data_IF_540637499649
#
_entry.id   IF_540637499649
#
_cell.length_a   1.000
_cell.length_b   1.000
_cell.length_c   1.000
_cell.angle_alpha   90.00
_cell.angle_beta   90.00
_cell.angle_gamma   90.00
#
_symmetry.space_group_name_H-M   'P 1'
#
loop_
_entity.id
_entity.type
_entity.pdbx_description
1 polymer ?
#
# COMPACT_ATOMS: atom_id res chain seq x y z
N UNK A 1 -12.31 -12.01 -0.57
CA UNK A 1 -12.69 -10.91 -0.58
C UNK A 1 -12.22 -9.81 -1.81
N UNK A 2 -12.95 -9.02 -2.45
CA UNK A 2 -12.27 -8.36 -3.20
C UNK A 2 -11.91 -7.16 -2.98
N UNK A 3 -12.87 -6.88 -1.78
CA UNK A 3 -12.44 -5.45 -1.08
C UNK A 3 -11.33 -5.44 -0.13
N UNK A 4 -10.94 -6.58 0.43
CA UNK A 4 -10.25 -6.91 1.25
C UNK A 4 -9.03 -6.87 0.46
N UNK A 5 -8.86 -7.53 -0.50
CA UNK A 5 -7.53 -8.03 -1.67
C UNK A 5 -7.09 -6.75 -2.31
N UNK A 6 -8.00 -5.57 -2.17
CA UNK A 6 -7.54 -4.29 -3.21
C UNK A 6 -6.78 -3.67 -1.95
N UNK A 7 -7.53 -3.92 -0.58
CA UNK A 7 -7.15 -2.84 0.41
C UNK A 7 -5.43 -3.14 0.95
N UNK A 8 -5.25 -4.40 0.52
CA UNK A 8 -4.12 -5.28 0.85
C UNK A 8 -3.04 -4.78 -0.06
N UNK A 9 -2.86 -4.87 -1.47
CA UNK A 9 -2.47 -4.53 -2.22
C UNK A 9 -1.96 -3.18 -1.64
N UNK A 10 -2.99 -2.02 -1.64
CA UNK A 10 -2.70 -0.87 -1.33
C UNK A 10 -1.28 -0.85 -0.94
N UNK A 11 -1.84 -1.68 0.42
CA UNK A 11 -0.67 -1.40 1.93
C UNK A 11 0.59 -2.07 1.49
N UNK A 12 0.64 -3.17 1.07
CA UNK A 12 1.91 -3.53 0.27
C UNK A 12 2.50 -2.60 -1.28
N UNK A 13 1.81 -1.92 -1.39
CA UNK A 13 2.74 -1.19 -2.59
C UNK A 13 2.77 0.21 -1.56
N UNK A 14 2.24 0.36 -0.83
CA UNK A 14 2.98 1.78 0.15
C UNK A 14 4.28 1.49 0.87
N UNK A 15 4.22 -0.37 1.48
CA UNK A 15 5.67 -0.64 1.83
C UNK A 15 6.76 -0.74 1.18
N UNK A 16 6.21 -1.22 -0.54
CA UNK A 16 7.44 -1.61 -1.88
C UNK A 16 7.81 -0.05 -1.66
N UNK A 17 7.24 1.09 -2.28
CA UNK A 17 7.19 2.49 -2.50
C UNK A 17 8.18 2.79 -1.56
N UNK A 18 7.90 2.54 -0.09
CA UNK A 18 8.19 3.49 0.94
C UNK A 18 9.86 3.46 1.32
N UNK A 19 10.50 1.51 0.47
CA UNK A 19 12.11 1.49 0.37
C UNK A 19 12.56 2.40 -0.29
N UNK A 20 12.10 2.52 -1.51
CA UNK A 20 12.73 3.18 -3.13
C UNK A 20 12.49 4.67 -3.15
N UNK A 21 11.67 5.02 -2.28
CA UNK A 21 11.02 6.74 -2.45
C UNK A 21 11.02 7.28 -1.02
N UNK A 22 11.48 8.80 -0.75
CA UNK A 22 11.89 9.35 0.23
C UNK A 22 10.55 10.00 0.78
N UNK A 23 9.59 9.78 0.00
CA UNK A 23 7.88 9.88 0.29
C UNK A 23 7.14 9.33 -0.75
N UNK A 24 5.76 8.94 -0.14
CA UNK A 24 5.15 8.68 -1.14
C UNK A 24 3.55 9.23 -1.48
N UNK A 25 2.95 9.19 -2.67
CA UNK A 25 2.02 9.92 -2.92
C UNK A 25 1.35 8.79 -3.61
N UNK A 26 -0.26 9.72 -3.47
CA UNK A 26 -1.15 8.90 -4.33
C UNK A 26 -0.80 8.78 -5.83
N UNK A 27 -0.78 9.31 -6.67
CA UNK A 27 0.37 9.63 -7.77
C UNK A 27 1.20 8.65 -8.03
N UNK A 28 1.96 7.94 -7.11
CA UNK A 28 3.15 7.06 -6.98
C UNK A 28 2.59 5.69 -7.10
N UNK A 29 1.37 5.90 -6.20
CA UNK A 29 0.65 4.54 -6.11
C UNK A 29 0.07 4.45 -7.29
N UNK A 30 -0.83 5.15 -8.26
CA UNK A 30 -1.41 5.36 -9.24
C UNK A 30 -0.36 4.58 -10.41
N UNK A 31 0.22 5.08 -10.72
CA UNK A 31 1.47 4.92 -11.11
C UNK A 31 1.96 3.19 -11.13
N UNK A 32 2.26 3.11 -9.80
CA UNK A 32 3.04 2.03 -10.03
C UNK A 32 1.49 0.59 -9.79
N UNK A 33 0.68 0.70 -9.46
CA UNK A 33 -0.45 0.00 -10.32
C UNK A 33 -1.23 0.12 -11.26
N UNK A 34 -1.03 1.30 -11.96
CA UNK A 34 -1.56 1.36 -13.69
C UNK A 34 -3.35 1.72 -13.29
N UNK A 35 -3.61 1.97 -11.88
CA UNK A 35 -5.10 2.74 -11.50
C UNK A 35 -5.14 4.30 -11.76
N UNK A 36 -6.18 4.37 -12.15
CA UNK A 36 -7.08 5.62 -11.76
C UNK A 36 -6.51 6.72 -10.95
N UNK A 37 -6.45 7.77 -10.64
CA UNK A 37 -6.27 9.25 -9.67
C UNK A 37 -6.85 8.72 -8.69
N UNK A 38 -8.14 8.81 -9.13
CA UNK A 38 -9.45 9.31 -8.33
C UNK A 38 -9.79 7.87 -7.89
N UNK A 39 -9.69 6.96 -8.53
CA UNK A 39 -10.01 5.35 -7.62
C UNK A 39 -8.94 5.12 -6.70
N UNK A 40 -7.58 5.95 -6.60
CA UNK A 40 -6.68 5.33 -5.83
C UNK A 40 -7.01 6.26 -4.53
N UNK A 41 -7.62 7.66 -4.96
CA UNK A 41 -7.86 8.68 -4.14
C UNK A 41 -9.07 8.36 -2.93
N UNK A 42 -9.99 7.02 -3.15
CA UNK A 42 -11.08 7.26 -2.70
C UNK A 42 -10.56 5.72 -1.88
N UNK A 43 -9.56 5.28 -2.31
CA UNK A 43 -8.90 3.96 -1.45
C UNK A 43 -8.11 4.40 -0.02
N UNK A 44 -7.32 5.45 -0.94
CA UNK A 44 -6.44 5.88 0.64
C UNK A 44 -7.27 6.28 1.44
N UNK A 45 -8.66 7.45 1.38
CA UNK A 45 -9.50 7.63 2.43
C UNK A 45 -10.41 6.62 2.98
N UNK A 46 -10.44 5.50 2.76
CA UNK A 46 -10.77 4.62 3.33
C UNK A 46 -9.71 4.01 4.20
N UNK A 47 -8.39 3.90 3.70
CA UNK A 47 -7.44 3.22 4.33
C UNK A 47 -7.34 4.60 5.77
N UNK A 48 -7.28 5.44 5.49
CA UNK A 48 -6.89 6.34 6.26
C UNK A 48 -8.33 6.27 7.45
N UNK A 49 -9.48 6.19 7.18
CA UNK A 49 -10.30 6.12 7.74
C UNK A 49 -10.20 4.83 9.16
N UNK A 50 -9.81 3.85 8.20
CA UNK A 50 -9.57 2.63 9.54
C UNK A 50 -8.15 2.56 9.85
N UNK A 51 -7.69 3.79 9.95
CA UNK A 51 -5.97 3.67 10.78
C UNK A 51 -5.05 2.83 9.90
N UNK A 52 -5.14 2.96 8.99
CA UNK A 52 -4.44 1.75 8.25
C UNK A 52 -2.93 3.11 7.73
N UNK A 53 -3.50 4.27 7.56
CA UNK A 53 -2.22 4.77 6.93
C UNK A 53 -2.88 6.44 7.35
N UNK A 54 -1.88 7.03 7.73
CA UNK A 54 -1.93 8.54 7.97
C UNK A 54 -1.55 9.37 6.37
N UNK A 55 -1.70 10.34 6.06
CA UNK A 55 -2.31 11.47 4.94
C UNK A 55 -1.35 12.74 5.32
N UNK A 56 -0.53 13.54 4.83
CA UNK A 56 -0.30 14.66 5.97
C UNK A 56 -0.65 15.55 4.89
N UNK A 57 -0.57 17.06 5.64
CA UNK A 57 -1.35 17.86 4.55
C UNK A 57 -0.72 18.00 3.31
N UNK A 58 0.81 17.86 3.03
CA UNK A 58 1.38 17.94 1.62
C UNK A 58 0.96 16.80 0.63
N UNK A 59 0.11 15.62 1.16
CA UNK A 59 -0.32 14.70 0.68
C UNK A 59 0.71 13.51 0.77
N UNK A 60 1.34 13.04 1.80
CA UNK A 60 2.47 12.29 2.06
C UNK A 60 1.47 11.04 2.53
N UNK A 61 1.80 10.10 2.37
CA UNK A 61 1.31 8.76 2.96
C UNK A 61 1.97 7.63 3.52
N UNK A 62 1.77 7.60 4.94
CA UNK A 62 2.57 6.56 5.65
C UNK A 62 1.88 5.45 6.39
N UNK A 63 2.67 4.37 6.51
CA UNK A 63 1.84 3.57 6.79
C UNK A 63 1.98 3.78 8.61
N UNK A 64 0.68 3.65 9.17
CA UNK A 64 0.87 3.18 10.65
C UNK A 64 1.24 1.84 11.27
N UNK A 65 1.38 1.63 12.95
CA UNK A 65 1.61 0.28 12.75
C UNK A 65 0.95 -0.81 12.50
N UNK A 66 -0.33 -0.29 13.05
CA UNK A 66 -1.45 -1.41 11.74
C UNK A 66 -1.00 -1.92 10.47
N UNK A 67 -1.32 -0.57 10.01
CA UNK A 67 -1.16 -0.66 8.49
C UNK A 67 0.24 -1.38 7.82
N UNK A 68 1.63 -1.11 8.52
CA UNK A 68 2.36 -1.98 8.42
C UNK A 68 2.16 -3.31 9.24
N UNK A 69 1.91 -3.71 9.67
CA UNK A 69 1.70 -5.13 9.99
C UNK A 69 1.08 -5.98 8.97
N UNK A 70 0.13 -5.51 8.92
CA UNK A 70 -0.59 -5.65 7.60
C UNK A 70 -0.12 -6.38 6.15
N UNK A 71 0.76 -4.88 5.88
CA UNK A 71 1.53 -4.79 4.79
C UNK A 71 3.09 -5.81 4.89
N UNK A 72 3.13 -5.82 5.89
CA UNK A 72 4.53 -6.54 5.86
C UNK A 72 4.19 -7.74 5.98
N UNK A 73 3.22 -8.69 6.65
CA UNK A 73 2.29 -10.15 6.28
C UNK A 73 2.54 -10.26 4.89
N UNK A 74 1.72 -9.06 3.88
CA UNK A 74 1.53 -9.62 2.71
C UNK A 74 2.57 -9.66 2.10
N UNK A 75 3.80 -8.64 2.22
CA UNK A 75 4.73 -8.69 1.70
C UNK A 75 5.51 -10.10 1.54
N UNK A 76 5.95 -10.84 2.95
CA UNK A 76 6.55 -11.92 3.48
C UNK A 76 6.28 -13.17 3.04
N UNK A 77 4.78 -12.85 2.85
CA UNK A 77 4.10 -14.02 1.71
C UNK A 77 4.39 -14.32 0.01
N UNK A 78 4.06 -13.07 -0.32
CA UNK A 78 5.06 -12.96 -1.46
C UNK A 78 6.33 -13.32 -1.45
N UNK A 79 6.26 -13.14 -1.02
CA UNK A 79 8.37 -13.18 -0.68
C UNK A 79 8.46 -14.89 -0.76
N UNK A 80 7.82 -15.46 0.13
CA UNK A 80 8.01 -17.10 0.28
C UNK A 80 7.64 -17.45 -0.60
N UNK A 81 6.19 -17.44 -1.64
CA UNK A 81 5.71 -17.54 -2.60
C UNK A 81 6.92 -17.26 -4.10
N UNK A 82 7.32 -16.39 -4.43
CA UNK A 82 8.33 -16.51 -5.45
C UNK A 82 9.65 -16.66 -5.40
N UNK A 83 10.27 -16.85 -4.19
CA UNK A 83 11.22 -17.46 -3.89
C UNK A 83 11.06 -18.89 -4.34
N UNK A 84 10.03 -19.97 -3.49
CA UNK A 84 9.51 -20.96 -3.49
C UNK A 84 9.87 -21.29 -5.02
N UNK A 85 8.84 -20.09 -6.06
CA UNK A 85 8.51 -20.84 -7.28
C UNK A 85 10.33 -20.48 -8.29
N UNK A 86 10.93 -19.85 -7.66
CA UNK A 86 12.16 -19.80 -8.17
C UNK A 86 13.18 -20.82 -7.96
N UNK A 87 12.91 -21.41 -7.18
CA UNK A 87 13.70 -23.44 -6.75
C UNK A 87 13.46 -23.96 -7.39
#
# INVERSE_FOLDING_TARGET
>A
MAVNESAENYLETILVLSKTHPVVRSVDIAEELGFKKSSVSVAMKNLREKNHITVTKEGFIYLTDTGRQIAEMIYERHELISGWLIQ
#
